data_IF_171755808402
#
_entry.id   IF_171755808402
#
_cell.length_a   1.000
_cell.length_b   1.000
_cell.length_c   1.000
_cell.angle_alpha   90.00
_cell.angle_beta   90.00
_cell.angle_gamma   90.00
#
_symmetry.space_group_name_H-M   'P 1'
#
loop_
_entity.id
_entity.type
_entity.pdbx_description
1 polymer ?
#
# COMPACT_ATOMS: atom_id res chain seq x y z
N UNK A 1 34.39 -61.13 6.95
CA UNK A 1 33.41 -60.78 5.87
C UNK A 1 33.66 -60.22 4.85
N UNK A 2 32.69 -60.44 3.55
CA UNK A 2 33.92 -60.10 2.09
C UNK A 2 33.75 -58.55 1.97
N UNK A 3 34.69 -58.57 1.64
CA UNK A 3 35.26 -56.84 1.44
C UNK A 3 33.97 -56.41 0.39
N UNK A 4 33.20 -57.24 -0.58
CA UNK A 4 32.75 -56.55 -1.50
C UNK A 4 31.44 -55.70 -0.75
N UNK A 5 30.72 -56.37 0.64
CA UNK A 5 29.84 -55.34 0.86
C UNK A 5 30.18 -54.05 1.76
N UNK A 6 31.24 -53.54 1.88
CA UNK A 6 31.81 -52.05 2.09
C UNK A 6 32.02 -51.24 1.29
N UNK A 7 32.01 -51.17 0.06
CA UNK A 7 31.99 -50.93 -1.11
C UNK A 7 30.22 -50.29 -1.18
N UNK A 8 29.12 -51.37 -1.46
CA UNK A 8 28.09 -50.95 -1.81
C UNK A 8 27.67 -49.70 -0.44
N UNK A 9 28.30 -49.76 0.93
CA UNK A 9 27.60 -48.89 1.66
C UNK A 9 28.41 -47.80 1.18
N UNK A 10 29.62 -47.46 0.94
CA UNK A 10 30.29 -46.32 0.91
C UNK A 10 29.76 -45.54 -0.16
N UNK A 11 29.05 -46.23 -1.33
CA UNK A 11 28.79 -45.56 -2.88
C UNK A 11 27.44 -44.99 -2.18
N UNK A 12 26.65 -45.90 -1.58
CA UNK A 12 25.61 -45.46 -0.84
C UNK A 12 25.60 -44.35 0.15
N UNK A 13 26.37 -44.72 1.30
CA UNK A 13 26.84 -43.17 2.28
C UNK A 13 27.05 -41.73 1.36
N UNK A 14 27.88 -41.93 -0.12
CA UNK A 14 28.32 -40.66 -0.43
C UNK A 14 27.15 -40.52 -1.42
N UNK A 15 26.28 -40.80 -2.36
CA UNK A 15 25.12 -40.41 -2.92
C UNK A 15 24.07 -39.98 -1.63
N UNK A 16 24.48 -40.47 -0.47
CA UNK A 16 23.22 -39.62 0.49
C UNK A 16 23.64 -38.52 1.46
N UNK A 17 24.95 -37.83 0.96
CA UNK A 17 26.01 -36.95 1.38
C UNK A 17 25.97 -35.84 0.58
N UNK A 18 25.76 -36.37 -0.92
CA UNK A 18 25.58 -35.31 -1.62
C UNK A 18 24.22 -35.00 -1.79
N UNK A 19 22.93 -35.23 -1.78
CA UNK A 19 21.37 -35.15 -1.56
C UNK A 19 21.16 -34.34 -0.59
N UNK A 20 22.27 -34.46 0.40
CA UNK A 20 21.97 -33.57 1.86
C UNK A 20 22.33 -32.24 1.47
N UNK A 21 23.33 -31.62 0.76
CA UNK A 21 24.13 -30.30 0.03
C UNK A 21 23.57 -29.64 -0.35
N UNK A 22 21.99 -29.76 -0.27
CA UNK A 22 21.24 -28.19 -0.71
C UNK A 22 21.33 -27.41 -0.13
N UNK A 23 22.05 -26.81 -0.29
CA UNK A 23 22.27 -25.98 0.53
C UNK A 23 20.66 -24.75 0.74
N UNK A 24 20.39 -25.27 2.06
CA UNK A 24 19.57 -24.60 2.85
C UNK A 24 19.93 -22.81 2.85
N UNK A 25 19.65 -22.41 1.62
CA UNK A 25 20.20 -20.78 2.07
C UNK A 25 18.67 -20.30 2.41
N UNK A 26 19.46 -19.93 4.11
CA UNK A 26 18.75 -19.20 5.07
C UNK A 26 18.52 -18.02 4.81
N UNK A 27 17.26 -18.01 3.95
CA UNK A 27 16.62 -16.36 3.48
C UNK A 27 16.77 -15.75 4.38
N UNK A 28 18.44 -14.59 4.60
CA UNK A 28 18.63 -13.86 5.01
C UNK A 28 17.75 -12.64 4.63
N UNK A 29 16.78 -12.20 5.90
CA UNK A 29 16.01 -10.98 5.89
C UNK A 29 16.69 -9.88 4.95
N UNK A 30 16.69 -9.70 3.50
CA UNK A 30 17.36 -8.16 3.05
C UNK A 30 17.16 -7.24 4.00
N UNK A 31 18.42 -6.75 4.23
CA UNK A 31 18.20 -5.35 4.79
C UNK A 31 17.55 -4.07 4.15
N UNK A 32 16.37 -4.12 4.56
CA UNK A 32 15.95 -2.94 3.88
C UNK A 32 16.03 -1.67 3.96
N UNK A 33 16.07 -0.16 3.35
CA UNK A 33 16.37 0.84 3.73
C UNK A 33 15.57 1.57 4.57
N UNK A 34 15.09 1.09 5.67
CA UNK A 34 13.90 1.40 6.30
C UNK A 34 13.64 2.70 6.51
N UNK A 35 14.95 3.88 6.42
CA UNK A 35 15.26 5.69 6.62
C UNK A 35 14.75 5.54 5.63
N UNK A 36 14.11 5.26 4.47
CA UNK A 36 13.56 5.90 3.27
C UNK A 36 11.81 5.92 3.51
N UNK A 37 11.39 5.56 4.78
CA UNK A 37 9.96 5.07 4.87
C UNK A 37 9.29 6.12 5.93
N UNK A 38 8.48 6.46 5.70
CA UNK A 38 8.23 7.11 6.23
C UNK A 38 6.60 7.48 6.52
N UNK A 39 6.05 8.04 7.71
CA UNK A 39 4.41 8.48 8.02
C UNK A 39 4.15 9.24 7.73
N UNK A 40 2.88 9.46 6.75
CA UNK A 40 2.37 10.72 6.64
C UNK A 40 1.05 10.73 7.47
N UNK A 41 0.69 12.03 8.00
CA UNK A 41 -0.05 12.48 8.72
C UNK A 41 -1.00 13.51 7.69
N UNK A 42 -2.04 12.94 7.57
CA UNK A 42 -2.94 14.04 7.26
C UNK A 42 -3.91 14.71 8.57
N UNK A 43 -4.07 15.95 8.11
CA UNK A 43 -4.81 16.77 8.62
C UNK A 43 -5.96 18.02 8.01
N UNK A 44 -6.81 18.31 8.81
CA UNK A 44 -8.38 19.52 8.19
C UNK A 44 -6.95 20.85 8.84
N UNK A 45 -8.08 22.00 8.41
CA UNK A 45 -7.66 22.98 9.06
C UNK A 45 -7.17 23.77 10.17
N UNK A 46 -8.46 22.72 11.17
CA UNK A 46 -7.79 22.87 12.65
C UNK A 46 -7.20 22.10 13.00
N UNK A 47 -6.58 21.33 12.20
CA UNK A 47 -5.28 20.47 12.68
C UNK A 47 -5.68 19.20 13.61
N UNK A 48 -7.50 18.55 13.15
CA UNK A 48 -7.47 17.49 13.82
C UNK A 48 -6.82 16.39 12.32
N UNK A 49 -5.88 15.39 12.73
CA UNK A 49 -6.20 14.07 12.24
C UNK A 49 -7.42 13.67 11.59
N UNK A 50 -7.14 13.83 10.00
CA UNK A 50 -8.17 12.71 9.11
C UNK A 50 -7.91 11.03 9.53
N UNK A 51 -6.43 10.67 9.12
CA UNK A 51 -5.90 9.37 8.95
C UNK A 51 -4.29 9.58 8.79
N UNK A 52 -3.76 8.27 8.70
CA UNK A 52 -2.57 8.11 8.31
C UNK A 52 -2.30 7.06 7.51
N UNK A 53 -1.24 6.72 6.84
CA UNK A 53 -0.43 6.34 6.05
C UNK A 53 0.72 5.83 6.11
N UNK A 54 1.39 5.08 5.24
CA UNK A 54 3.21 5.32 4.83
C UNK A 54 3.34 5.83 3.39
N UNK A 55 4.47 6.22 3.68
CA UNK A 55 5.31 7.01 2.05
C UNK A 55 6.35 6.39 1.81
N UNK A 56 7.34 6.47 0.88
CA UNK A 56 8.77 6.20 0.78
C UNK A 56 9.15 7.35 -0.49
N UNK A 57 10.58 7.52 -0.22
CA UNK A 57 11.46 8.16 -0.71
C UNK A 57 11.78 7.70 -1.82
N UNK A 58 12.34 8.43 -2.75
CA UNK A 58 12.56 7.38 -4.17
C UNK A 58 13.36 8.15 -4.63
N UNK A 59 13.58 9.85 -4.83
CA UNK A 59 14.72 10.53 -4.89
C UNK A 59 15.66 11.17 -4.30
N UNK A 60 16.87 11.39 -4.03
CA UNK A 60 18.04 12.26 -3.05
C UNK A 60 17.07 13.79 -2.98
N UNK A 61 16.27 14.49 -3.49
CA UNK A 61 16.06 15.44 -3.78
C UNK A 61 14.68 15.63 -2.89
N UNK A 62 13.97 14.48 -2.60
CA UNK A 62 12.67 14.64 -1.76
C UNK A 62 11.86 14.03 -2.42
N UNK A 63 11.86 13.50 -3.66
CA UNK A 63 10.52 12.62 -4.30
C UNK A 63 10.07 11.79 -3.34
N UNK A 64 8.32 11.62 -2.91
CA UNK A 64 7.96 10.78 -1.98
C UNK A 64 6.66 10.06 -2.97
N UNK A 65 6.71 8.92 -2.56
CA UNK A 65 5.45 8.06 -3.48
C UNK A 65 4.43 7.71 -2.16
N UNK A 66 3.35 7.55 -2.25
CA UNK A 66 2.30 7.35 -1.59
C UNK A 66 1.11 7.22 -2.07
N UNK A 67 0.04 6.67 -1.16
CA UNK A 67 -1.78 6.67 -2.20
C UNK A 67 -2.25 7.82 -2.05
N UNK A 68 -3.10 8.30 -3.11
CA UNK A 68 -3.81 9.33 -3.37
C UNK A 68 -5.05 9.42 -1.87
N UNK A 69 -5.40 8.17 -1.31
CA UNK A 69 -6.82 8.74 -0.31
C UNK A 69 -5.95 9.25 0.91
N UNK A 70 -4.45 8.53 1.17
CA UNK A 70 -3.87 8.88 2.17
C UNK A 70 -3.91 10.71 2.25
N UNK A 71 -4.35 11.18 0.81
CA UNK A 71 -4.04 12.51 1.28
C UNK A 71 -5.64 13.50 0.87
N UNK A 72 -6.60 12.61 1.18
CA UNK A 72 -7.82 12.82 0.97
C UNK A 72 -8.38 13.66 1.79
N UNK A 73 -9.08 15.16 1.59
CA UNK A 73 -9.63 15.83 2.55
C UNK A 73 -8.50 16.95 3.16
N UNK A 74 -7.52 16.27 3.35
CA UNK A 74 -6.26 16.79 3.79
C UNK A 74 -5.74 18.31 3.37
N UNK A 75 -5.78 19.40 4.16
CA UNK A 75 -5.31 20.61 4.36
C UNK A 75 -3.50 20.85 4.54
N UNK A 76 -3.55 20.08 5.21
CA UNK A 76 -2.21 20.04 5.76
C UNK A 76 -1.67 18.39 5.83
N UNK A 77 -0.57 17.86 5.20
CA UNK A 77 0.05 16.62 5.32
C UNK A 77 1.82 16.96 5.60
N UNK A 78 1.68 15.89 6.92
CA UNK A 78 3.45 16.18 7.39
C UNK A 78 3.77 14.22 7.60
N UNK A 79 4.79 14.63 6.96
CA UNK A 79 5.67 13.48 6.68
C UNK A 79 6.92 13.25 8.01
N UNK A 80 6.39 11.87 8.58
CA UNK A 80 7.31 11.55 9.86
C UNK A 80 8.51 10.66 9.83
N UNK A 81 9.86 10.92 9.86
CA UNK A 81 10.87 10.45 8.91
C UNK A 81 10.99 9.05 10.71
N UNK A 82 11.84 7.69 10.39
CA UNK A 82 11.81 6.51 11.34
C UNK A 82 12.42 7.65 12.68
N UNK A 83 13.63 8.71 12.12
CA UNK A 83 13.64 9.02 13.58
C UNK A 83 13.12 9.88 14.55
N UNK A 84 12.32 10.41 13.81
CA UNK A 84 11.01 10.82 14.47
C UNK A 84 10.56 12.77 13.53
N UNK A 85 11.84 13.07 13.10
CA UNK A 85 12.37 13.92 12.07
C UNK A 85 10.84 14.62 11.53
N UNK A 86 9.98 15.78 11.47
CA UNK A 86 8.89 15.94 10.96
C UNK A 86 9.24 17.19 9.93
N UNK A 87 8.96 16.31 8.28
CA UNK A 87 9.14 17.14 7.48
C UNK A 87 7.84 17.79 6.23
N UNK A 88 7.81 18.73 6.19
CA UNK A 88 6.57 19.25 5.62
C UNK A 88 6.58 18.91 3.60
N UNK A 89 5.25 18.51 3.35
CA UNK A 89 5.24 18.37 2.23
C UNK A 89 5.30 20.15 1.42
N UNK A 90 5.88 19.50 0.78
CA UNK A 90 6.51 21.39 -0.36
C UNK A 90 4.91 21.80 -1.35
N UNK A 91 5.16 20.76 -2.02
CA UNK A 91 3.91 20.46 -3.17
C UNK A 91 4.09 19.23 -3.41
N UNK A 92 2.52 18.78 -4.18
CA UNK A 92 1.84 18.00 -4.92
C UNK A 92 2.49 17.84 -6.40
N UNK A 93 3.25 17.07 -6.93
CA UNK A 93 3.73 16.80 -7.92
C UNK A 93 2.94 15.86 -8.98
N UNK A 94 2.17 15.02 -8.39
CA UNK A 94 1.34 14.51 -9.50
C UNK A 94 0.29 13.17 -8.88
N UNK A 95 -1.06 13.46 -9.15
CA UNK A 95 -2.16 12.66 -8.47
C UNK A 95 -3.00 11.79 -9.57
N UNK A 96 -3.00 10.48 -9.80
CA UNK A 96 -3.90 9.72 -10.27
C UNK A 96 -4.82 9.26 -9.25
N UNK A 97 -6.07 9.85 -9.39
CA UNK A 97 -6.78 9.26 -8.49
C UNK A 97 -7.79 7.81 -8.82
N UNK A 98 -7.86 7.19 -10.09
CA UNK A 98 -8.18 5.92 -10.64
C UNK A 98 -7.30 4.78 -10.03
N UNK A 99 -6.19 5.27 -9.85
CA UNK A 99 -4.64 4.55 -9.82
C UNK A 99 -4.28 4.60 -8.31
N UNK A 100 -5.09 5.34 -7.51
CA UNK A 100 -5.22 5.45 -6.22
C UNK A 100 -3.08 5.90 -6.07
N UNK A 101 -2.69 6.83 -6.68
CA UNK A 101 -1.20 7.61 -6.27
C UNK A 101 -0.84 8.58 -5.87
N UNK A 102 -0.30 9.01 -5.01
CA UNK A 102 0.31 10.45 -5.64
C UNK A 102 1.84 10.51 -4.98
N UNK A 103 2.65 11.49 -5.90
CA UNK A 103 3.89 11.93 -6.05
C UNK A 103 4.05 13.33 -5.05
N UNK A 104 4.83 13.16 -4.15
CA UNK A 104 4.85 14.66 -3.29
C UNK A 104 6.17 15.11 -3.45
N UNK A 105 6.41 16.45 -3.30
CA UNK A 105 7.87 17.13 -2.93
C UNK A 105 8.20 17.35 -1.17
N UNK A 106 9.05 16.71 -0.69
CA UNK A 106 9.23 16.76 0.49
C UNK A 106 10.15 18.53 0.63
N UNK A 107 10.33 19.60 1.54
CA UNK A 107 10.98 20.27 2.04
C UNK A 107 12.36 20.13 1.29
N UNK A 108 13.35 20.85 1.30
CA UNK A 108 14.06 20.82 0.78
C UNK A 108 15.35 20.28 2.20
N UNK A 109 16.12 19.06 1.34
CA UNK A 109 17.14 18.31 2.05
C UNK A 109 17.93 17.02 1.20
N UNK A 110 18.57 16.60 1.92
CA UNK A 110 18.76 15.23 1.43
C UNK A 110 18.38 14.27 2.11
N UNK A 111 17.90 13.26 1.12
CA UNK A 111 16.98 11.92 1.78
C UNK A 111 17.33 10.86 1.49
N UNK A 112 17.55 9.98 2.41
CA UNK A 112 17.52 8.18 2.04
C UNK A 112 16.78 8.02 1.03
N UNK A 113 17.30 7.12 -0.08
CA UNK A 113 16.12 6.82 -0.74
C UNK A 113 15.54 4.95 -0.73
N UNK A 114 14.61 4.80 -1.94
CA UNK A 114 14.41 3.27 -1.89
C UNK A 114 14.82 3.19 -3.57
N UNK A 115 15.04 2.16 -4.18
CA UNK A 115 15.36 2.05 -5.61
C UNK A 115 14.08 1.81 -6.03
N UNK A 116 13.76 2.19 -7.50
CA UNK A 116 12.61 1.78 -8.32
C UNK A 116 12.81 0.62 -8.84
N UNK A 117 12.21 -0.94 -8.80
CA UNK A 117 12.52 -1.38 -9.63
C UNK A 117 11.54 -1.72 -10.84
N UNK A 118 11.18 -3.28 -11.69
CA UNK A 118 10.46 -3.50 -12.46
C UNK A 118 9.07 -4.31 -11.98
N UNK A 119 8.23 -3.75 -12.13
CA UNK A 119 6.85 -4.72 -11.82
C UNK A 119 6.60 -5.59 -12.78
N UNK A 120 6.59 -5.41 -13.91
CA UNK A 120 6.85 -6.48 -15.12
C UNK A 120 7.71 -7.65 -14.99
N UNK A 121 8.94 -7.62 -14.17
CA UNK A 121 9.96 -8.77 -14.29
C UNK A 121 9.18 -9.87 -13.16
N UNK A 122 8.11 -9.45 -12.06
CA UNK A 122 7.54 -10.16 -11.04
C UNK A 122 6.78 -11.65 -11.82
N UNK A 123 7.10 -12.54 -11.18
CA UNK A 123 6.37 -13.90 -11.60
C UNK A 123 5.67 -14.15 -10.45
N UNK A 124 4.53 -15.39 -10.15
CA UNK A 124 3.70 -16.19 -9.10
C UNK A 124 4.55 -16.69 -8.42
N UNK A 125 4.98 -16.81 -7.33
CA UNK A 125 5.68 -17.06 -6.00
C UNK A 125 7.16 -16.12 -6.08
N UNK A 126 7.17 -15.31 -6.77
CA UNK A 126 8.52 -14.42 -6.34
C UNK A 126 8.35 -13.73 -5.01
N UNK A 127 9.60 -13.87 -4.16
CA UNK A 127 9.24 -13.54 -2.82
C UNK A 127 9.19 -11.91 -2.67
N UNK A 128 8.29 -11.49 -1.86
CA UNK A 128 8.39 -9.88 -1.63
C UNK A 128 8.53 -9.61 -0.18
N UNK A 129 8.61 -8.30 0.00
CA UNK A 129 8.42 -7.70 1.14
C UNK A 129 7.41 -6.48 1.33
N UNK A 130 6.87 -6.11 2.11
CA UNK A 130 6.17 -4.57 2.47
C UNK A 130 6.50 -4.03 3.66
N UNK A 131 7.17 -2.74 3.56
CA UNK A 131 7.33 -1.78 4.06
C UNK A 131 6.09 -0.96 4.76
N UNK A 132 5.73 -0.58 6.04
CA UNK A 132 4.48 0.31 6.52
C UNK A 132 4.60 0.16 8.41
N UNK A 133 3.51 1.08 8.54
CA UNK A 133 3.51 1.35 10.51
C UNK A 133 2.18 1.00 10.24
N UNK A 134 2.33 0.40 11.66
CA UNK A 134 0.93 -0.45 12.49
C UNK A 134 0.77 0.71 13.14
N UNK A 135 -0.61 1.88 12.85
CA UNK A 135 -1.57 2.70 13.22
C UNK A 135 -1.77 2.34 14.59
N UNK A 136 -2.15 0.64 15.01
CA UNK A 136 -2.48 0.06 16.17
C UNK A 136 -1.29 0.21 16.99
N UNK A 137 -0.10 0.36 16.71
CA UNK A 137 0.81 0.29 17.64
C UNK A 137 1.68 1.91 17.55
N UNK A 138 1.06 2.77 17.41
CA UNK A 138 1.55 4.06 17.42
C UNK A 138 0.40 5.10 18.31
N UNK A 139 0.73 5.15 19.15
CA UNK A 139 0.12 6.16 20.18
C UNK A 139 0.44 7.79 19.98
N UNK A 140 -0.08 8.48 18.67
CA UNK A 140 0.61 9.20 18.01
C UNK A 140 0.76 10.78 18.75
N UNK A 141 -0.38 10.74 19.64
CA UNK A 141 0.54 11.84 20.68
C UNK A 141 1.84 11.28 21.52
N UNK A 142 1.93 10.70 22.05
CA UNK A 142 2.79 9.98 23.26
C UNK A 142 4.30 9.86 22.15
N UNK A 143 4.11 9.00 21.16
CA UNK A 143 5.30 7.76 20.64
C UNK A 143 6.32 9.18 19.88
N UNK A 144 5.58 9.82 19.82
CA UNK A 144 6.71 10.93 18.94
C UNK A 144 7.03 12.08 19.42
N UNK A 145 6.58 12.09 21.14
CA UNK A 145 7.26 13.05 22.19
C UNK A 145 8.42 12.61 22.58
N UNK A 146 8.20 11.27 22.62
CA UNK A 146 9.24 10.31 23.40
C UNK A 146 10.43 10.00 23.21
N UNK A 147 10.42 9.72 21.35
CA UNK A 147 11.26 9.32 20.98
C UNK A 147 12.54 10.08 20.66
N UNK A 148 13.05 10.87 21.96
CA UNK A 148 14.63 11.05 22.30
C UNK A 148 15.30 10.51 23.07
N UNK A 149 14.56 9.43 23.67
CA UNK A 149 15.26 8.16 24.19
C UNK A 149 16.12 7.02 23.34
N UNK A 150 16.77 7.28 22.75
CA UNK A 150 17.87 6.80 22.10
C UNK A 150 17.98 5.42 22.47
N UNK A 151 17.80 4.58 23.47
CA UNK A 151 18.23 3.16 24.21
C UNK A 151 16.57 2.21 23.99
N UNK A 152 15.68 2.79 24.00
CA UNK A 152 15.03 1.23 23.46
C UNK A 152 14.74 2.07 21.97
N UNK A 153 15.41 1.08 20.96
CA UNK A 153 15.15 1.45 19.89
C UNK A 153 13.94 0.12 18.91
N UNK A 154 12.76 0.75 19.46
CA UNK A 154 11.27 0.43 19.17
C UNK A 154 11.43 1.04 17.45
N UNK A 155 11.97 -0.31 16.54
CA UNK A 155 11.78 -0.04 14.67
C UNK A 155 10.18 0.24 14.51
N UNK A 156 10.12 1.00 14.04
CA UNK A 156 8.58 2.08 13.81
C UNK A 156 8.26 1.67 12.81
N UNK A 157 9.41 1.17 11.44
CA UNK A 157 8.73 0.31 10.24
C UNK A 157 8.90 -0.96 10.62
N UNK A 158 7.62 -1.51 10.09
CA UNK A 158 7.57 -2.84 9.94
C UNK A 158 7.46 -3.59 8.42
N UNK A 159 8.19 -4.54 8.60
CA UNK A 159 7.95 -5.43 7.51
C UNK A 159 7.63 -6.90 7.32
N UNK A 160 6.57 -6.99 6.61
CA UNK A 160 6.38 -8.29 6.71
C UNK A 160 6.82 -8.83 5.23
N UNK A 161 6.49 -10.15 4.94
CA UNK A 161 6.94 -10.69 4.02
C UNK A 161 5.75 -12.02 3.27
N UNK A 162 6.21 -12.09 2.35
CA UNK A 162 5.02 -13.05 1.41
C UNK A 162 5.89 -13.15 0.36
N UNK A 163 4.34 -13.67 -0.77
CA UNK A 163 5.13 -13.84 -2.39
C UNK A 163 3.76 -13.22 -3.36
N UNK A 164 4.18 -13.09 -4.33
CA UNK A 164 3.18 -12.77 -5.38
C UNK A 164 2.21 -14.11 -5.65
N UNK A 165 0.68 -13.83 -5.53
CA UNK A 165 -0.04 -15.04 -6.20
C UNK A 165 -0.75 -14.31 -7.12
N UNK A 166 -0.09 -13.54 -8.32
CA UNK A 166 -1.06 -13.23 -9.33
C UNK A 166 -0.68 -11.86 -9.59
N UNK A 167 -1.00 -11.09 -10.74
CA UNK A 167 -1.13 -10.36 -11.47
C UNK A 167 -1.95 -9.73 -11.85
N UNK A 168 -3.42 -9.30 -11.48
CA UNK A 168 -4.33 -9.40 -12.24
C UNK A 168 -5.55 -7.99 -12.31
N UNK A 169 -6.35 -7.49 -13.16
CA UNK A 169 -7.54 -6.95 -12.96
C UNK A 169 -8.27 -7.03 -12.32
N UNK A 170 -8.71 -6.41 -10.90
CA UNK A 170 -9.80 -6.15 -10.64
C UNK A 170 -11.41 -5.51 -11.17
N UNK A 171 -11.39 -4.31 -11.34
CA UNK A 171 -12.88 -3.89 -11.54
C UNK A 171 -12.69 -2.94 -12.91
N UNK A 172 -11.33 -2.88 -13.32
CA UNK A 172 -10.90 -2.45 -14.43
C UNK A 172 -10.09 -3.83 -15.76
N UNK A 173 -10.38 -3.96 -16.50
CA UNK A 173 -9.73 -4.63 -17.30
C UNK A 173 -8.01 -4.24 -17.41
N UNK A 174 -7.97 -3.17 -17.71
CA UNK A 174 -6.47 -2.50 -18.46
C UNK A 174 -5.73 -2.63 -16.81
N UNK A 175 -5.87 -2.57 -15.89
CA UNK A 175 -5.74 -1.75 -14.52
C UNK A 175 -5.40 -3.00 -13.55
N UNK A 176 -4.22 -3.43 -13.37
CA UNK A 176 -4.09 -4.49 -12.58
C UNK A 176 -3.33 -4.30 -11.45
N UNK A 177 -3.14 -5.49 -10.60
CA UNK A 177 -2.92 -4.81 -9.06
C UNK A 177 -1.97 -6.03 -8.99
N UNK A 178 -1.37 -5.75 -8.25
CA UNK A 178 -0.31 -7.07 -7.51
C UNK A 178 -0.89 -8.06 -6.44
N UNK A 179 -1.12 -8.94 -6.49
CA UNK A 179 -2.04 -9.69 -5.17
C UNK A 179 -1.09 -10.63 -4.66
N UNK A 180 -0.60 -10.56 -3.04
CA UNK A 180 0.29 -11.13 -2.82
C UNK A 180 -0.38 -11.37 -0.86
N UNK A 181 0.49 -12.36 -0.98
CA UNK A 181 0.33 -13.05 0.75
C UNK A 181 1.15 -12.18 2.13
N UNK A 182 1.99 -11.11 1.32
CA UNK A 182 2.62 -10.18 2.66
C UNK A 182 1.24 -9.14 2.87
N UNK A 183 1.18 -9.54 4.35
CA UNK A 183 0.42 -8.54 4.96
C UNK A 183 0.32 -7.45 5.44
N UNK A 184 -0.70 -6.45 5.24
CA UNK A 184 -0.56 -4.90 5.16
C UNK A 184 -1.33 -4.50 6.34
N UNK A 185 -0.57 -4.54 7.35
CA UNK A 185 -1.39 -4.08 8.66
C UNK A 185 -2.04 -2.48 8.45
N UNK A 186 -2.70 -2.00 9.07
CA UNK A 186 -3.47 -0.94 9.37
C UNK A 186 -2.20 0.31 9.69
N UNK A 187 -2.52 0.88 8.35
CA UNK A 187 -0.98 2.10 7.90
C UNK A 187 -0.49 2.10 6.83
N UNK A 188 -0.05 0.38 6.34
CA UNK A 188 0.61 0.30 5.15
C UNK A 188 0.32 0.82 4.04
N UNK A 189 -1.26 1.31 3.78
CA UNK A 189 -1.53 2.60 2.72
C UNK A 189 -0.10 3.06 2.30
N UNK A 190 0.06 3.17 0.60
CA UNK A 190 0.88 4.07 0.27
C UNK A 190 2.32 3.57 0.72
N UNK A 191 2.86 2.29 1.40
CA UNK A 191 3.93 1.77 1.62
C UNK A 191 4.50 0.92 0.56
N UNK A 192 5.92 0.83 0.10
CA UNK A 192 6.79 0.30 -0.48
C UNK A 192 6.51 -0.85 -0.59
N UNK A 193 6.52 -2.14 -1.62
CA UNK A 193 6.36 -3.17 -1.87
C UNK A 193 7.61 -3.83 -2.51
N UNK A 194 8.50 -4.79 -1.85
CA UNK A 194 10.09 -5.09 -2.65
C UNK A 194 9.78 -6.05 -3.19
N UNK A 195 10.26 -6.26 -3.91
CA UNK A 195 11.62 -7.46 -4.06
C UNK A 195 12.37 -8.29 -3.56
N UNK A 196 13.04 -9.37 -4.31
CA UNK A 196 14.41 -9.92 -2.88
C UNK A 196 15.68 -9.12 -3.41
N UNK A 197 16.00 -7.97 -4.43
CA UNK A 197 16.47 -7.55 -4.74
C UNK A 197 16.69 -6.27 -3.96
N UNK A 198 15.74 -6.11 -3.10
CA UNK A 198 15.40 -4.81 -2.55
C UNK A 198 15.29 -3.60 -3.61
N UNK A 199 14.37 -4.14 -4.98
CA UNK A 199 13.46 -2.65 -5.48
C UNK A 199 12.56 -2.33 -4.90
N UNK A 200 11.89 -1.43 -5.02
CA UNK A 200 10.00 -1.44 -4.71
C UNK A 200 9.59 -1.97 -6.07
N UNK A 201 8.71 -2.87 -6.03
CA UNK A 201 8.22 -3.30 -7.50
C UNK A 201 6.02 -3.12 -7.33
N UNK A 202 5.85 -2.40 -5.87
CA UNK A 202 4.44 -2.29 -5.80
C UNK A 202 4.13 -1.12 -4.83
N UNK A 203 3.03 -0.52 -4.96
CA UNK A 203 2.73 0.53 -3.56
C UNK A 203 1.42 -0.15 -2.81
N UNK A 204 1.45 -0.56 -1.82
CA UNK A 204 0.62 -1.24 -0.69
C UNK A 204 -0.70 -0.40 -1.12
N UNK A 205 -1.77 -1.20 -1.07
CA UNK A 205 -3.42 -0.23 -1.06
C UNK A 205 -3.76 -1.22 -0.30
N UNK A 206 -4.78 -1.03 0.88
CA UNK A 206 -5.26 -1.47 1.59
C UNK A 206 -7.35 -1.19 1.13
N UNK A 207 -7.31 -1.85 0.26
CA UNK A 207 -8.82 -2.07 0.28
C UNK A 207 -10.04 -2.71 0.62
N UNK A 208 -9.96 -2.86 1.82
CA UNK A 208 -11.18 -3.43 2.68
C UNK A 208 -11.42 -5.00 2.55
N UNK A 209 -10.69 -5.86 1.38
CA UNK A 209 -10.75 -7.14 1.04
C UNK A 209 -9.96 -7.73 1.65
N UNK A 210 -10.32 -9.43 1.50
CA UNK A 210 -9.32 -10.46 2.51
C UNK A 210 -8.12 -10.68 1.64
N UNK A 211 -7.81 -10.18 0.64
CA UNK A 211 -6.34 -10.66 0.10
C UNK A 211 -5.96 -8.84 -0.11
N UNK A 212 -4.31 -8.69 -0.04
CA UNK A 212 -3.20 -7.67 -0.29
C UNK A 212 -2.93 -7.22 -1.28
N UNK A 213 -3.28 -6.10 -1.69
CA UNK A 213 -2.92 -5.97 -3.35
C UNK A 213 -2.33 -4.96 -3.49
N UNK A 214 -1.59 -4.54 -4.27
CA UNK A 214 -0.26 -3.62 -4.80
C UNK A 214 -0.07 -2.64 -5.62
N UNK A 215 -0.31 -1.99 -6.08
CA UNK A 215 -0.13 -0.81 -7.35
C UNK A 215 1.13 -1.50 -7.80
N UNK A 216 1.05 -1.95 -9.17
CA UNK A 216 2.68 -1.82 -9.69
C UNK A 216 3.36 -0.45 -10.15
N UNK A 217 4.36 -0.92 -9.91
CA UNK A 217 5.14 0.35 -9.64
C UNK A 217 5.35 1.22 -10.89
N UNK A 218 5.44 0.10 -11.97
CA UNK A 218 5.64 0.78 -13.18
C UNK A 218 4.70 2.07 -13.68
N UNK A 219 3.71 1.99 -13.00
CA UNK A 219 2.28 3.33 -13.44
C UNK A 219 2.98 4.56 -12.87
N UNK A 220 3.95 4.40 -11.94
CA UNK A 220 4.57 6.09 -11.79
C UNK A 220 5.34 6.32 -12.47
N UNK A 221 6.06 5.58 -12.97
CA UNK A 221 7.72 6.01 -13.73
C UNK A 221 7.46 7.14 -14.26
N UNK A 222 6.52 7.28 -15.69
CA UNK A 222 6.46 8.13 -16.22
C UNK A 222 6.85 9.56 -15.44
N UNK A 223 6.22 9.31 -14.62
CA UNK A 223 5.59 11.03 -13.64
C UNK A 223 7.23 11.01 -12.69
N UNK A 224 7.78 10.36 -12.68
CA UNK A 224 9.49 11.04 -11.48
C UNK A 224 10.03 11.63 -11.72
N UNK A 225 10.10 12.27 -13.00
CA UNK A 225 10.80 13.35 -13.38
C UNK A 225 10.12 15.13 -13.23
N UNK A 226 9.01 14.71 -12.70
CA UNK A 226 8.25 15.93 -12.77
C UNK A 226 8.21 16.87 -11.67
N UNK A 227 8.87 17.86 -11.74
CA UNK A 227 9.44 19.13 -10.61
C UNK A 227 8.44 19.84 -10.55
N UNK A 228 7.93 20.76 -11.21
CA UNK A 228 6.68 21.78 -11.06
C UNK A 228 5.36 20.92 -10.24
N UNK A 229 5.15 20.98 -8.77
CA UNK A 229 3.87 20.69 -8.26
C UNK A 229 3.14 22.00 -8.01
N UNK A 230 1.90 21.66 -7.41
CA UNK A 230 0.57 22.34 -7.26
C UNK A 230 0.82 21.86 -5.32
N UNK A 231 -0.05 23.29 -4.89
CA UNK A 231 -0.19 23.32 -2.99
C UNK A 231 -1.18 21.93 -3.17
N UNK A 232 -1.10 21.67 -1.83
CA UNK A 232 -1.60 20.10 -1.52
C UNK A 232 -3.36 21.15 -1.47
N UNK A 233 -3.47 22.51 -0.82
CA UNK A 233 -5.13 22.25 -0.90
C UNK A 233 -5.63 22.89 -2.40
N UNK A 234 -4.70 22.85 -3.42
CA UNK A 234 -5.60 22.65 -4.08
C UNK A 234 -6.40 21.55 -5.22
N UNK A 235 -5.90 20.74 -4.79
CA UNK A 235 -6.82 18.88 -4.23
C UNK A 235 -8.19 19.08 -3.78
N UNK A 236 -8.30 19.62 -2.58
CA UNK A 236 -9.19 19.73 -1.95
C UNK A 236 -10.56 20.16 -3.10
N UNK A 237 -10.66 21.32 -3.88
CA UNK A 237 -11.43 21.90 -5.33
C UNK A 237 -11.83 20.82 -5.88
N UNK A 238 -10.94 20.34 -6.58
CA UNK A 238 -10.56 19.09 -7.49
C UNK A 238 -11.45 18.17 -6.61
N UNK A 239 -11.29 17.36 -5.59
CA UNK A 239 -11.90 16.53 -5.04
C UNK A 239 -13.84 16.55 -4.66
N UNK A 240 -14.30 17.05 -4.98
CA UNK A 240 -15.71 17.62 -4.93
C UNK A 240 -16.42 17.32 -6.25
N UNK A 241 -15.53 16.88 -7.22
CA UNK A 241 -16.56 16.67 -8.06
C UNK A 241 -16.24 15.22 -8.67
N UNK A 242 -14.78 14.75 -7.97
CA UNK A 242 -14.47 13.45 -8.42
C UNK A 242 -15.02 12.37 -8.03
N UNK A 243 -15.43 11.18 -8.96
CA UNK A 243 -16.03 9.90 -7.97
C UNK A 243 -15.14 9.02 -7.23
N UNK A 244 -13.75 9.26 -7.98
CA UNK A 244 -12.94 8.53 -7.07
C UNK A 244 -12.91 8.95 -5.20
N UNK A 245 -12.23 10.40 -5.26
CA UNK A 245 -12.98 11.21 -4.11
C UNK A 245 -13.86 10.93 -2.69
N UNK A 246 -15.03 10.91 -3.63
CA UNK A 246 -16.44 10.01 -3.07
C UNK A 246 -15.93 8.72 -2.64
N UNK A 247 -15.54 8.04 -3.68
CA UNK A 247 -15.34 6.52 -3.59
C UNK A 247 -14.38 6.18 -1.95
N UNK A 248 -13.46 6.97 -2.33
CA UNK A 248 -12.29 6.72 -1.09
C UNK A 248 -13.08 7.22 0.05
N UNK A 249 -13.65 8.34 0.20
CA UNK A 249 -14.55 8.97 1.45
C UNK A 249 -15.54 7.84 1.97
N UNK A 250 -16.24 7.16 0.98
CA UNK A 250 -17.39 6.18 1.56
C UNK A 250 -16.14 4.37 1.55
N UNK A 251 -15.31 4.32 1.45
CA UNK A 251 -14.17 3.17 1.80
C UNK A 251 -13.93 3.62 3.32
N UNK A 252 -13.96 4.79 3.79
CA UNK A 252 -12.98 5.36 4.80
C UNK A 252 -13.96 4.78 5.95
N UNK A 253 -15.49 5.99 5.64
CA UNK A 253 -16.85 5.62 5.88
C UNK A 253 -16.94 4.33 6.77
N UNK A 254 -16.84 3.61 5.72
CA UNK A 254 -17.49 2.17 6.03
C UNK A 254 -15.90 1.04 6.84
N UNK A 255 -15.13 1.55 6.39
CA UNK A 255 -13.68 0.33 7.22
C UNK A 255 -12.96 1.09 8.65
N UNK A 256 -12.98 2.23 8.10
CA UNK A 256 -12.31 2.68 9.17
C UNK A 256 -13.13 3.57 10.69
N UNK A 257 -14.34 4.10 10.13
CA UNK A 257 -15.57 4.63 10.91
C UNK A 257 -16.15 4.00 11.47
N UNK A 258 -16.62 2.53 10.78
CA UNK A 258 -17.74 1.56 11.04
C UNK A 258 -19.28 2.55 10.71
N UNK A 259 -19.19 3.42 9.98
CA UNK A 259 -20.22 4.43 9.81
C UNK A 259 -20.75 4.22 8.25
N UNK A 260 -21.60 3.15 7.85
CA UNK A 260 -22.10 2.79 6.82
C UNK A 260 -23.49 4.00 5.95
N UNK A 261 -23.60 4.56 7.03
CA UNK A 261 -24.63 6.06 6.77
C UNK A 261 -23.65 6.63 5.77
N UNK A 262 -23.01 7.44 6.14
CA UNK A 262 -21.88 8.05 5.79
C UNK A 262 -21.21 7.50 4.74
N UNK A 263 -21.09 6.00 4.50
CA UNK A 263 -20.54 5.38 3.65
C UNK A 263 -21.61 5.89 2.47
N UNK A 264 -22.89 5.04 2.47
CA UNK A 264 -23.54 4.90 1.76
C UNK A 264 -23.71 6.50 0.56
N UNK A 265 -23.86 7.25 1.84
CA UNK A 265 -24.00 8.71 0.77
C UNK A 265 -22.71 9.27 -0.22
N UNK A 266 -21.61 8.95 0.49
CA UNK A 266 -20.18 9.19 -0.62
C UNK A 266 -20.28 7.75 -1.80
N UNK A 267 -21.23 6.78 -1.33
CA UNK A 267 -20.84 5.97 -2.60
C UNK A 267 -22.12 6.42 -3.50
N UNK A 268 -23.10 6.60 -3.52
CA UNK A 268 -24.17 7.19 -3.94
C UNK A 268 -23.62 8.71 -4.65
N UNK A 269 -23.02 9.32 -4.06
CA UNK A 269 -22.27 10.41 -4.70
C UNK A 269 -21.52 9.83 -5.94
N UNK A 270 -20.90 8.78 -5.85
CA UNK A 270 -19.90 8.64 -6.60
C UNK A 270 -20.74 7.93 -8.01
N UNK A 271 -21.66 7.45 -7.70
CA UNK A 271 -22.28 6.63 -8.59
C UNK A 271 -23.61 7.91 -9.41
N UNK A 272 -23.56 8.90 -8.83
CA UNK A 272 -24.19 9.94 -9.80
C UNK A 272 -23.57 10.57 -10.58
N UNK A 273 -21.69 10.75 -10.46
CA UNK A 273 -21.43 11.03 -11.35
C UNK A 273 -20.45 10.06 -12.54
N UNK A 274 -20.97 8.40 -11.93
CA UNK A 274 -20.61 7.49 -13.03
C UNK A 274 -21.29 6.36 -12.46
N UNK A 275 -22.32 5.69 -12.74
CA UNK A 275 -23.27 5.01 -12.71
C UNK A 275 -22.57 4.08 -13.19
N UNK A 276 -21.29 3.94 -14.24
CA UNK A 276 -20.81 2.54 -14.69
C UNK A 276 -19.71 2.74 -13.55
N UNK A 277 -19.52 3.23 -12.46
CA UNK A 277 -18.39 2.87 -11.41
C UNK A 277 -18.47 1.39 -10.25
N UNK A 278 -17.82 0.32 -11.00
CA UNK A 278 -18.30 -1.10 -10.85
C UNK A 278 -17.75 -1.07 -9.29
N UNK A 279 -16.83 -0.06 -8.54
CA UNK A 279 -16.38 -0.46 -7.15
C UNK A 279 -17.21 0.78 -6.32
N UNK A 280 -17.66 0.96 -7.08
CA UNK A 280 -18.95 1.93 -6.01
C UNK A 280 -20.15 1.10 -5.97
N UNK A 281 -20.58 0.95 -6.93
CA UNK A 281 -21.73 -0.26 -6.69
C UNK A 281 -21.89 -1.52 -5.73
N UNK A 282 -20.42 -2.33 -5.78
CA UNK A 282 -19.76 -3.17 -5.20
C UNK A 282 -19.73 -2.91 -3.65
N UNK A 283 -19.09 -1.31 -3.16
CA UNK A 283 -18.76 -1.34 -2.06
C UNK A 283 -20.48 -0.60 -1.14
N UNK A 284 -21.08 -0.13 -2.19
CA UNK A 284 -22.42 0.00 -1.72
C UNK A 284 -22.95 -0.85 -1.08
N UNK A 285 -23.35 -2.10 -1.91
CA UNK A 285 -23.95 -3.40 -1.39
C UNK A 285 -23.25 -3.70 -0.52
N UNK A 286 -22.03 -3.72 0.02
CA UNK A 286 -21.64 -4.28 0.92
C UNK A 286 -21.98 -3.08 2.49
N UNK A 287 -21.87 -1.83 2.27
CA UNK A 287 -22.73 -0.83 3.25
C UNK A 287 -24.08 -1.35 3.73
N UNK A 288 -25.19 -1.30 2.15
CA UNK A 288 -26.29 -2.11 2.38
C UNK A 288 -26.32 -3.31 3.46
N UNK A 289 -25.30 -4.22 3.62
CA UNK A 289 -25.14 -5.42 3.69
C UNK A 289 -25.28 -5.16 5.83
N UNK A 290 -23.62 -4.26 5.78
CA UNK A 290 -23.75 -3.73 7.41
C UNK A 290 -25.00 -2.97 7.79
N UNK A 291 -25.78 -2.52 7.02
CA UNK A 291 -27.13 -2.03 7.45
C UNK A 291 -27.91 -3.17 7.97
N UNK A 292 -27.74 -4.38 7.13
CA UNK A 292 -29.16 -5.80 7.48
C UNK A 292 -29.99 -5.38 6.39
N UNK A 293 -29.70 -4.34 5.69
CA UNK A 293 -30.58 -3.95 3.79
C UNK A 293 -30.43 -5.36 3.25
N UNK A 294 -30.16 -6.63 2.98
CA UNK A 294 -29.80 -7.32 2.26
C UNK A 294 -30.50 -7.15 0.74
N UNK A 295 -31.96 -6.83 0.72
CA UNK A 295 -32.49 -6.86 -1.06
C UNK A 295 -31.78 -5.64 -1.56
N UNK A 296 -31.11 -4.62 -0.48
CA UNK A 296 -30.45 -3.42 -1.40
C UNK A 296 -29.09 -3.59 -1.62
N UNK A 297 -28.30 -4.73 -1.02
CA UNK A 297 -27.19 -5.08 -1.32
C UNK A 297 -26.99 -6.27 -2.56
N UNK A 298 -27.78 -6.84 -2.52
CA UNK A 298 -28.33 -7.74 -3.89
C UNK A 298 -28.16 -7.46 -4.74
N UNK A 299 -28.90 -6.47 -5.02
CA UNK A 299 -29.17 -5.28 -5.89
C UNK A 299 -28.16 -4.53 -6.86
N UNK A 300 -26.90 -4.27 -5.38
CA UNK A 300 -26.72 -3.55 -5.88
C UNK A 300 -25.01 -4.39 -6.71
N UNK A 301 -24.45 -5.39 -5.45
CA UNK A 301 -24.04 -6.64 -6.41
C UNK A 301 -24.40 -7.03 -7.76
N UNK A 302 -25.34 -7.57 -7.99
CA UNK A 302 -25.98 -7.56 -9.45
C UNK A 302 -25.74 -6.68 -10.63
N UNK A 303 -25.51 -5.37 -10.09
CA UNK A 303 -25.63 -4.37 -10.86
C UNK A 303 -23.59 -4.10 -10.87
N UNK A 304 -23.15 -4.54 -10.34
CA UNK A 304 -21.50 -4.33 -9.61
C UNK A 304 -21.29 -5.72 -10.98
N UNK A 305 -21.39 -6.90 -11.12
CA UNK A 305 -21.37 -7.86 -11.81
C UNK A 305 -22.13 -7.76 -13.08
N UNK A 306 -23.11 -7.35 -13.26
CA UNK A 306 -23.65 -6.93 -14.73
C UNK A 306 -22.94 -6.20 -15.52
N UNK A 307 -22.06 -5.00 -14.60
CA UNK A 307 -20.97 -4.17 -15.63
C UNK A 307 -19.49 -4.35 -15.62
N UNK A 308 -19.32 -5.44 -15.03
CA UNK A 308 -18.59 -6.02 -15.00
C UNK A 308 -18.47 -7.84 -14.77
N UNK A 309 -18.73 -8.92 -16.02
CA UNK A 309 -18.51 -10.15 -15.38
C UNK A 309 -17.55 -10.44 -15.10
N UNK A 310 -16.71 -10.42 -14.93
CA UNK A 310 -15.18 -10.65 -14.75
C UNK A 310 -14.62 -9.79 -13.00
N UNK A 311 -15.31 -9.64 -12.63
CA UNK A 311 -15.12 -8.19 -11.46
C UNK A 311 -15.39 -9.84 -10.35
N UNK A 312 -14.40 -10.03 -9.43
CA UNK A 312 -13.98 -11.02 -8.65
C UNK A 312 -15.00 -11.46 -7.38
#
# INVERSE_FOLDING_TARGET
MPYSYIKKYLVVLSVLTLILTTSVQFVQANAVNKSAVVVLIAKDSAGKILGSGTGFIVKPEGVLVTNYHVLLDATVVQAVMPDGDRIKIKSVLKVDRAKDFALLQLAEGVYSTLEIGNSDDLKEFDYLSALGFSSQNINFSQTLSESKDKNNGKEIVMQTFGFVLGIHPQAQANFPFIYTTASFAPGFSGGPVMNQKNHVVGIATVEGRSINLALPINFIKPFLEIKKGIPLVNLLETEKSSKEAHYYRGNFYLYVKEDPDSAVKEFESALKLDDSFVLAHYDLGAAYQSQGRTDQAVKKYEKAVALNPSFP
#
